data_IF_207523667667
#
_entry.id   IF_207523667667
#
_cell.length_a   1.000
_cell.length_b   1.000
_cell.length_c   1.000
_cell.angle_alpha   90.00
_cell.angle_beta   90.00
_cell.angle_gamma   90.00
#
_symmetry.space_group_name_H-M   'P 1'
#
loop_
_entity.id
_entity.type
_entity.pdbx_description
1 polymer ?
#
# COMPACT_ATOMS: atom_id res chain seq x y z
N UNK A 1 23.99 -6.15 -7.68
CA UNK A 1 22.76 -6.30 -7.58
C UNK A 1 22.10 -6.36 -5.93
N UNK A 2 22.65 -7.03 -5.46
CA UNK A 2 22.69 -6.99 -3.55
C UNK A 2 22.20 -5.28 -3.03
N UNK A 3 23.13 -4.76 -3.13
CA UNK A 3 23.06 -2.93 -2.74
C UNK A 3 21.52 -2.23 -2.98
N UNK A 4 21.10 -2.71 -4.32
CA UNK A 4 19.82 -2.12 -4.87
C UNK A 4 18.60 -2.70 -3.89
N UNK A 5 18.69 -3.91 -3.60
CA UNK A 5 18.07 -4.88 -2.67
C UNK A 5 18.09 -4.49 -0.99
N UNK A 6 19.50 -4.08 -0.02
CA UNK A 6 19.18 -3.72 0.70
C UNK A 6 18.89 -2.34 1.03
N UNK A 7 19.39 -1.31 -0.03
CA UNK A 7 18.63 0.12 -0.40
C UNK A 7 17.19 0.46 0.11
N UNK A 8 16.18 -0.87 -0.96
CA UNK A 8 15.02 -0.63 -1.03
C UNK A 8 14.03 -1.70 0.18
N UNK A 9 14.67 -2.27 0.99
CA UNK A 9 13.86 -2.82 2.02
C UNK A 9 14.30 -1.57 3.47
N UNK A 10 15.23 -0.47 3.09
CA UNK A 10 15.34 0.07 4.22
C UNK A 10 14.47 1.59 3.84
N UNK A 11 14.40 1.61 2.96
CA UNK A 11 13.43 2.44 2.28
C UNK A 11 11.66 2.05 2.65
N UNK A 12 11.35 0.94 2.24
CA UNK A 12 10.57 0.05 2.48
C UNK A 12 9.84 0.16 4.24
N UNK A 13 10.76 -0.04 5.10
CA UNK A 13 10.70 -0.03 6.29
C UNK A 13 10.15 1.67 7.10
N UNK A 14 11.55 2.32 6.22
CA UNK A 14 11.56 3.85 6.82
C UNK A 14 10.07 4.63 6.67
N UNK A 15 9.59 4.41 5.15
CA UNK A 15 8.47 4.56 4.93
C UNK A 15 7.26 4.14 5.55
N UNK A 16 7.13 2.80 6.05
CA UNK A 16 5.94 2.06 7.00
C UNK A 16 6.02 3.01 8.48
N UNK A 17 7.17 3.33 8.88
CA UNK A 17 7.69 3.64 10.18
C UNK A 17 7.43 5.02 9.89
N UNK A 18 7.78 5.97 9.28
CA UNK A 18 7.28 7.16 8.99
C UNK A 18 5.52 7.12 8.41
N UNK A 19 5.12 6.35 7.82
CA UNK A 19 3.44 6.40 7.92
C UNK A 19 2.67 6.30 9.44
N UNK A 20 3.09 5.31 9.88
CA UNK A 20 3.33 5.04 11.44
C UNK A 20 3.04 6.10 12.62
N UNK A 21 4.29 6.52 12.30
CA UNK A 21 4.66 8.38 13.26
C UNK A 21 3.36 9.00 12.76
N UNK A 22 3.43 9.12 11.32
CA UNK A 22 2.29 10.52 10.89
C UNK A 22 0.75 9.83 11.68
N UNK A 23 0.09 9.26 11.64
CA UNK A 23 -0.94 8.91 12.25
C UNK A 23 -1.12 8.71 13.98
N UNK A 24 -0.10 8.13 14.71
CA UNK A 24 -0.16 8.46 15.92
C UNK A 24 0.02 9.66 16.46
N UNK A 25 0.50 10.45 16.06
CA UNK A 25 0.60 11.97 16.01
C UNK A 25 -0.31 12.94 15.54
N UNK A 26 -1.36 12.18 14.92
CA UNK A 26 -2.48 13.09 14.17
C UNK A 26 -2.02 14.34 13.21
N UNK A 27 -0.98 14.13 12.46
CA UNK A 27 -0.45 14.54 11.22
C UNK A 27 -1.07 14.21 10.17
N UNK A 28 -1.44 15.94 9.26
CA UNK A 28 -1.83 15.37 8.20
C UNK A 28 -1.25 14.34 6.73
N UNK A 29 -1.94 13.58 6.95
CA UNK A 29 -1.50 12.41 5.93
C UNK A 29 -1.01 12.44 4.98
N UNK A 30 -1.82 13.55 4.03
CA UNK A 30 -1.53 14.11 2.91
C UNK A 30 -0.28 14.58 2.53
N UNK A 31 -0.46 15.93 3.20
CA UNK A 31 0.64 16.85 3.61
C UNK A 31 2.30 16.19 3.90
N UNK A 32 2.37 14.99 4.58
CA UNK A 32 3.41 14.32 5.35
C UNK A 32 3.52 13.53 4.31
N UNK A 33 2.84 13.31 3.17
CA UNK A 33 3.36 12.35 2.35
C UNK A 33 3.88 12.97 0.86
N UNK A 34 3.45 14.44 0.57
CA UNK A 34 4.13 15.02 -0.23
C UNK A 34 5.73 15.64 0.21
N UNK A 35 5.95 15.60 1.27
CA UNK A 35 7.69 15.31 1.54
C UNK A 35 8.13 14.37 1.64
N UNK A 36 7.34 13.16 1.42
CA UNK A 36 8.37 12.15 1.16
C UNK A 36 8.20 11.93 -0.52
N UNK A 37 7.16 12.48 -1.07
CA UNK A 37 7.52 12.18 -2.66
C UNK A 37 8.01 12.89 -3.26
N UNK A 38 8.61 14.77 -2.47
CA UNK A 38 9.55 14.90 -3.29
C UNK A 38 10.95 14.81 -2.74
N UNK A 39 11.06 13.74 -1.56
CA UNK A 39 12.31 13.44 -1.44
C UNK A 39 12.85 12.13 -2.39
N UNK A 40 11.52 11.22 -2.42
CA UNK A 40 12.06 9.97 -3.65
C UNK A 40 11.36 10.13 -4.85
N UNK A 41 11.24 11.72 -5.67
CA UNK A 41 10.41 11.80 -6.60
C UNK A 41 11.67 11.91 -7.36
N UNK A 42 13.25 11.78 -7.08
CA UNK A 42 14.29 11.95 -7.84
C UNK A 42 14.72 10.50 -8.37
N UNK A 43 14.24 9.24 -7.50
CA UNK A 43 14.41 8.39 -7.69
C UNK A 43 13.85 7.82 -8.90
N UNK A 44 14.36 7.41 -9.83
CA UNK A 44 13.79 6.56 -11.02
C UNK A 44 14.39 5.52 -11.05
N UNK A 45 13.21 4.37 -10.47
CA UNK A 45 13.94 2.55 -10.22
C UNK A 45 12.35 2.56 -10.33
N UNK A 46 12.11 1.61 -10.85
CA UNK A 46 11.16 0.36 -11.03
C UNK A 46 11.48 -1.39 -11.12
N UNK A 47 10.51 -2.08 -9.92
CA UNK A 47 10.26 -2.91 -9.54
C UNK A 47 9.48 -4.42 -10.03
N UNK A 48 9.71 -5.17 -10.02
CA UNK A 48 9.13 -6.27 -10.51
C UNK A 48 7.84 -6.75 -9.90
N UNK A 49 6.97 -6.90 -9.99
CA UNK A 49 5.75 -7.06 -9.00
C UNK A 49 5.53 -9.00 -9.13
N UNK A 50 5.04 -9.16 -7.49
CA UNK A 50 4.86 -10.18 -7.97
C UNK A 50 3.29 -10.45 -7.89
N UNK A 51 3.20 -10.58 -9.17
CA UNK A 51 2.02 -10.64 -10.08
C UNK A 51 0.73 -11.53 -9.29
N UNK A 52 1.48 -13.29 -9.18
CA UNK A 52 0.68 -13.99 -8.89
C UNK A 52 0.27 -13.89 -7.29
N UNK A 53 1.30 -13.73 -6.40
CA UNK A 53 0.64 -13.28 -5.11
C UNK A 53 -0.59 -12.32 -4.91
N UNK A 54 -0.36 -11.23 -5.77
CA UNK A 54 -1.40 -9.75 -5.78
C UNK A 54 -2.78 -10.66 -6.15
N UNK A 55 -2.85 -11.21 -7.53
CA UNK A 55 -3.99 -12.00 -8.10
C UNK A 55 -4.55 -13.19 -7.17
N UNK A 56 -3.36 -13.64 -6.26
CA UNK A 56 -4.17 -14.39 -5.08
C UNK A 56 -4.93 -13.76 -3.97
N UNK A 57 -4.70 -12.58 -3.85
CA UNK A 57 -4.57 -11.55 -2.94
C UNK A 57 -5.83 -11.05 -3.31
N UNK A 58 -6.29 -10.44 -4.55
CA UNK A 58 -7.35 -10.18 -4.90
C UNK A 58 -8.59 -10.76 -5.08
N UNK A 59 -8.25 -11.96 -4.91
CA UNK A 59 -9.54 -13.39 -5.26
C UNK A 59 -9.81 -13.54 -3.97
N UNK A 60 -9.06 -13.06 -2.67
CA UNK A 60 -9.85 -13.15 -0.98
C UNK A 60 -10.53 -12.08 -1.02
N UNK A 61 -10.65 -10.92 -1.48
CA UNK A 61 -11.35 -10.11 -1.85
C UNK A 61 -12.90 -9.54 -2.02
N UNK A 62 -13.83 -9.46 -1.92
CA UNK A 62 -14.80 -8.53 -3.21
C UNK A 62 -14.50 -7.08 -3.32
N UNK A 63 -13.14 -6.86 -4.13
CA UNK A 63 -13.24 -5.48 -4.84
C UNK A 63 -14.10 -4.84 -5.73
N UNK A 64 -14.58 -3.74 -5.53
CA UNK A 64 -15.20 -3.16 -6.43
C UNK A 64 -14.63 -1.71 -7.21
N UNK A 65 -14.30 -2.34 -8.64
CA UNK A 65 -13.91 -0.82 -9.27
C UNK A 65 -14.97 0.18 -9.69
N UNK A 66 -14.74 1.47 -8.78
CA UNK A 66 -15.15 2.52 -9.33
C UNK A 66 -14.51 3.89 -9.80
N UNK A 67 -15.31 4.47 -10.90
CA UNK A 67 -14.54 6.15 -11.04
C UNK A 67 -13.46 5.25 -12.13
N UNK A 68 -12.92 6.49 -12.69
CA UNK A 68 -11.78 6.80 -13.45
C UNK A 68 -10.40 6.00 -12.55
N UNK A 69 -9.07 5.26 -13.22
CA UNK A 69 -8.49 4.61 -12.08
C UNK A 69 -9.09 4.13 -10.75
N UNK A 70 -9.81 3.69 -10.60
CA UNK A 70 -10.46 3.07 -9.39
C UNK A 70 -10.67 3.75 -8.36
N UNK A 71 -10.36 5.62 -8.51
CA UNK A 71 -10.24 6.40 -7.23
C UNK A 71 -11.92 6.38 -6.38
N UNK A 72 -12.71 5.25 -6.29
CA UNK A 72 -13.63 5.20 -5.39
C UNK A 72 -13.91 4.10 -5.25
N UNK A 73 -12.51 2.99 -5.70
CA UNK A 73 -13.04 1.07 -5.04
C UNK A 73 -13.62 1.41 -4.22
N UNK A 74 -14.28 0.18 -3.63
CA UNK A 74 -14.49 -0.53 -2.69
C UNK A 74 -14.09 -1.68 -2.24
N UNK A 75 -14.11 -2.36 -1.17
CA UNK A 75 -13.51 -3.71 -1.12
C UNK A 75 -14.07 -4.32 0.57
N UNK A 76 -14.59 -5.55 -0.12
CA UNK A 76 -15.17 -5.87 1.35
C UNK A 76 -14.00 -7.39 1.77
N UNK A 77 -13.83 -7.34 3.13
CA UNK A 77 -13.04 -8.51 3.47
C UNK A 77 -14.05 -9.16 4.74
N UNK A 78 -14.57 -10.22 4.77
CA UNK A 78 -15.25 -10.70 5.75
C UNK A 78 -16.58 -10.36 6.20
N UNK A 79 -17.39 -9.48 5.40
CA UNK A 79 -18.46 -8.70 5.41
C UNK A 79 -18.05 -7.41 5.96
N UNK A 80 -16.49 -7.06 6.24
CA UNK A 80 -16.53 -5.24 6.33
C UNK A 80 -16.28 -4.63 5.02
N UNK A 81 -17.06 -3.70 4.52
CA UNK A 81 -16.75 -3.30 3.52
C UNK A 81 -16.28 -1.92 3.21
N UNK A 82 -15.27 -1.80 3.16
CA UNK A 82 -14.41 -0.48 2.78
C UNK A 82 -14.76 0.48 1.81
N UNK A 83 -14.32 1.57 1.50
CA UNK A 83 -14.71 2.33 0.91
C UNK A 83 -13.09 3.69 0.54
N UNK A 84 -12.41 3.42 -0.35
CA UNK A 84 -11.29 4.59 -0.98
C UNK A 84 -11.90 6.21 -0.71
N UNK A 85 -13.31 5.88 -0.58
CA UNK A 85 -13.43 7.84 -0.41
C UNK A 85 -13.19 8.04 1.24
N UNK A 86 -13.31 7.04 2.23
CA UNK A 86 -13.26 7.14 3.61
C UNK A 86 -11.96 7.05 3.73
N UNK A 87 -11.41 8.28 4.17
CA UNK A 87 -9.74 8.32 4.80
C UNK A 87 -9.38 7.11 5.47
N UNK A 88 -9.91 7.26 6.65
CA UNK A 88 -9.25 5.42 7.22
C UNK A 88 -9.05 4.33 6.64
N UNK A 89 -10.30 4.01 5.88
CA UNK A 89 -10.39 2.57 4.79
C UNK A 89 -9.44 3.05 3.89
N UNK A 90 -9.25 4.13 3.43
CA UNK A 90 -8.12 4.59 2.04
C UNK A 90 -7.21 3.64 2.36
N UNK A 91 -6.39 3.60 3.39
CA UNK A 91 -5.26 3.28 3.61
C UNK A 91 -4.75 1.31 3.25
N UNK A 92 -5.84 1.04 3.43
CA UNK A 92 -6.15 -0.66 3.35
C UNK A 92 -6.65 -0.67 1.54
N UNK A 93 -7.57 -0.44 1.17
CA UNK A 93 -8.12 -0.25 -0.31
C UNK A 93 -6.93 0.18 -1.05
N UNK A 94 -6.13 1.13 -1.11
CA UNK A 94 -4.98 1.07 -1.49
C UNK A 94 -3.87 0.44 -2.00
N UNK A 95 -3.86 -0.61 -0.83
CA UNK A 95 -3.01 -1.63 -1.13
C UNK A 95 -3.16 -2.82 -2.17
N UNK A 96 -4.34 -2.75 -2.81
CA UNK A 96 -4.89 -3.33 -3.72
C UNK A 96 -4.78 -2.83 -5.18
N UNK A 97 -5.81 -1.11 -4.81
CA UNK A 97 -5.55 -0.51 -5.95
C UNK A 97 -3.98 0.10 -6.62
N UNK A 98 -3.17 0.13 -5.80
CA UNK A 98 -1.90 1.05 -6.36
C UNK A 98 -1.44 -0.02 -7.78
N UNK A 99 -1.16 -1.40 -6.87
CA UNK A 99 -0.36 -2.34 -7.84
C UNK A 99 -1.19 -2.39 -8.93
N UNK A 100 -2.44 -2.51 -8.64
CA UNK A 100 -3.80 -2.95 -10.35
C UNK A 100 -3.33 -1.80 -11.03
N UNK A 101 -3.39 -0.54 -10.51
CA UNK A 101 -3.65 0.66 -11.42
C UNK A 101 -2.19 1.70 -11.92
N UNK A 102 -1.01 0.87 -11.39
CA UNK A 102 0.06 1.78 -11.41
C UNK A 102 0.70 0.93 -12.09
N UNK A 103 0.68 -0.31 -12.12
CA UNK A 103 1.70 -1.30 -12.98
C UNK A 103 2.07 -0.75 -14.65
N UNK A 104 3.00 -1.07 -14.87
CA UNK A 104 3.16 -0.95 -16.43
C UNK A 104 4.47 -2.03 -16.63
N UNK A 105 3.73 -3.24 -17.49
CA UNK A 105 4.56 -4.40 -18.01
C UNK A 105 4.94 -5.15 -16.69
N UNK A 106 4.07 -4.93 -15.88
CA UNK A 106 4.28 -6.10 -14.59
C UNK A 106 5.51 -5.42 -13.45
N UNK A 107 5.81 -4.21 -13.46
CA UNK A 107 6.81 -3.45 -13.09
C UNK A 107 6.07 -2.33 -12.19
N UNK A 108 6.16 -1.48 -10.67
CA UNK A 108 5.96 -0.61 -10.00
C UNK A 108 7.16 0.31 -10.19
N UNK A 109 7.07 1.55 -10.10
CA UNK A 109 7.97 2.65 -9.83
C UNK A 109 7.87 2.77 -8.12
N UNK A 110 9.02 3.01 -7.83
CA UNK A 110 9.94 3.01 -6.23
C UNK A 110 8.83 3.77 -5.78
N UNK A 111 8.47 5.11 -6.22
CA UNK A 111 7.34 6.10 -5.58
C UNK A 111 6.10 5.63 -5.15
N UNK A 112 5.59 4.82 -6.27
CA UNK A 112 4.73 4.13 -5.96
C UNK A 112 4.73 2.90 -4.84
N UNK A 113 5.79 2.01 -4.72
CA UNK A 113 6.00 1.19 -3.98
C UNK A 113 6.03 1.48 -2.47
N UNK A 114 6.89 2.73 -2.53
CA UNK A 114 6.64 3.90 -1.23
C UNK A 114 5.62 4.32 -0.57
N UNK A 115 4.12 4.43 -1.34
CA UNK A 115 3.37 5.47 -1.47
C UNK A 115 2.75 3.70 -0.33
N UNK A 116 2.36 2.44 -1.22
CA UNK A 116 2.15 1.09 -0.15
C UNK A 116 2.59 1.12 1.09
N UNK A 117 3.98 1.43 1.19
CA UNK A 117 4.55 0.98 2.57
C UNK A 117 4.43 2.45 3.43
N UNK A 118 3.67 3.73 3.20
CA UNK A 118 3.35 4.69 3.53
C UNK A 118 1.90 4.25 4.28
N UNK A 119 1.16 3.59 3.32
CA UNK A 119 0.02 3.11 3.72
C UNK A 119 -0.15 1.94 4.52
N UNK A 120 0.69 1.51 4.44
CA UNK A 120 0.92 0.18 5.46
C UNK A 120 1.20 0.69 6.55
N UNK A 121 2.11 1.85 6.97
CA UNK A 121 2.33 2.22 7.96
C UNK A 121 1.32 2.91 8.51
N UNK A 122 -0.02 3.74 7.98
CA UNK A 122 -1.11 4.46 8.55
C UNK A 122 -2.00 3.22 8.90
N UNK A 123 -2.43 2.39 8.00
CA UNK A 123 -3.54 1.67 8.13
C UNK A 123 -2.63 0.66 9.76
N UNK A 124 -1.38 0.36 10.33
CA UNK A 124 -1.03 -0.71 11.28
C UNK A 124 -1.04 0.61 12.88
N UNK A 125 -1.07 1.77 12.48
CA UNK A 125 -1.40 3.10 13.72
C UNK A 125 -2.98 3.08 13.82
N UNK A 126 -4.06 2.54 12.62
CA UNK A 126 -5.35 2.74 12.61
C UNK A 126 -5.77 1.66 13.70
N UNK A 127 -6.97 1.87 14.30
CA UNK A 127 -7.95 0.84 14.67
C UNK A 127 -8.77 0.02 13.84
N UNK A 128 -8.46 -0.69 13.13
CA UNK A 128 -9.59 -1.63 11.96
C UNK A 128 -10.47 -2.79 12.75
N UNK A 129 -11.33 -3.07 12.25
CA UNK A 129 -12.37 -4.46 12.57
C UNK A 129 -10.99 -5.70 12.68
N UNK A 130 -11.46 -6.64 13.10
CA UNK A 130 -10.72 -7.83 13.80
C UNK A 130 -10.56 -8.61 12.61
N UNK A 131 -11.47 -9.04 11.33
CA UNK A 131 -10.98 -9.18 10.35
C UNK A 131 -10.49 -8.83 9.44
N UNK A 132 -10.46 -7.31 9.32
CA UNK A 132 -9.34 -6.66 8.07
C UNK A 132 -8.10 -6.79 9.07
N UNK A 133 -8.14 -6.83 10.28
CA UNK A 133 -6.51 -6.90 10.90
C UNK A 133 -5.72 -8.04 10.88
N UNK A 134 -6.89 -9.49 10.99
CA UNK A 134 -6.22 -10.58 10.74
C UNK A 134 -5.81 -10.75 9.42
N UNK A 135 -7.10 -10.40 7.99
CA UNK A 135 -7.01 -10.65 6.93
C UNK A 135 -5.35 -9.98 6.55
N UNK A 136 -5.23 -8.94 6.86
CA UNK A 136 -3.71 -8.26 7.04
C UNK A 136 -2.57 -8.71 7.33
N UNK A 137 -2.44 -9.64 8.26
CA UNK A 137 -1.73 -9.95 8.93
C UNK A 137 -1.27 -12.00 8.46
N UNK A 138 -2.64 -12.12 8.18
CA UNK A 138 -2.44 -13.67 7.45
C UNK A 138 -1.93 -13.76 6.37
N UNK A 139 -2.14 -12.79 5.33
CA UNK A 139 -1.82 -12.40 4.17
C UNK A 139 -0.50 -11.73 3.55
N UNK A 140 0.32 -11.78 5.11
CA UNK A 140 1.63 -10.97 5.12
C UNK A 140 1.56 -9.74 4.50
N UNK A 141 0.49 -8.74 4.59
CA UNK A 141 0.34 -7.68 3.43
C UNK A 141 1.89 -6.46 4.29
N UNK A 142 1.93 -6.63 5.18
CA UNK A 142 3.32 -5.62 5.62
C UNK A 142 4.39 -5.80 5.16
N UNK A 143 4.85 -6.84 4.40
CA UNK A 143 5.88 -7.53 3.35
C UNK A 143 6.12 -7.11 2.33
N UNK A 144 7.52 -6.68 2.27
CA UNK A 144 7.62 -6.38 0.59
C UNK A 144 7.67 -7.04 -0.20
N UNK A 145 8.27 -8.28 -0.27
CA UNK A 145 7.76 -9.50 -0.78
C UNK A 145 6.64 -9.79 -1.61
N UNK A 146 5.32 -9.53 -0.22
CA UNK A 146 4.00 -9.45 -0.86
C UNK A 146 4.04 -8.49 -2.04
N UNK A 147 4.41 -7.66 -2.51
CA UNK A 147 4.23 -6.90 -3.14
C UNK A 147 5.52 -6.79 -4.34
N UNK A 148 6.79 -7.31 -4.22
CA UNK A 148 7.76 -6.92 -5.46
C UNK A 148 8.29 -8.78 -5.34
N UNK A 149 8.85 -8.97 -6.36
CA UNK A 149 9.91 -10.07 -6.68
C UNK A 149 11.28 -10.06 -5.67
#
# INVERSE_FOLDING_TARGET
MEDNIISLKLFWKFTINYGTYVRKNKLNGLESWQLLKKMFGTVNKSYDLNLENLEELRKKVDYKEIGKEDENAKLTVDGTEMSNDIEHDHFFVQLFRLPKVNNKDGKLQFLKLMQIAYNIGQFKAENYDKSVAHFFKKHKMRKLRTYVK
#
